data_IF_798698835579
#
_entry.id   IF_798698835579
#
_cell.length_a   1.000
_cell.length_b   1.000
_cell.length_c   1.000
_cell.angle_alpha   90.00
_cell.angle_beta   90.00
_cell.angle_gamma   90.00
#
_symmetry.space_group_name_H-M   'P 1'
#
loop_
_entity.id
_entity.type
_entity.pdbx_description
1 polymer ?
#
# COMPACT_ATOMS: atom_id res chain seq x y z
N UNK A 1 -3.61 -5.34 -1.12
CA UNK A 1 -3.19 -5.91 0.42
C UNK A 1 -3.82 -5.19 1.69
N UNK A 2 -4.41 -5.97 2.33
CA UNK A 2 -5.43 -4.89 3.82
C UNK A 2 -4.97 -5.68 5.19
N UNK A 3 -4.64 -4.72 6.17
CA UNK A 3 -4.84 -5.25 7.50
C UNK A 3 -5.40 -4.14 8.17
N UNK A 4 -6.13 -4.24 9.33
CA UNK A 4 -6.77 -3.65 10.24
C UNK A 4 -5.80 -3.75 11.45
N UNK A 5 -6.00 -2.51 12.53
CA UNK A 5 -5.40 -2.58 13.57
C UNK A 5 -6.79 -1.69 14.54
N UNK A 6 -6.63 -2.08 15.37
CA UNK A 6 -7.47 -1.32 16.85
C UNK A 6 -6.70 -1.45 17.80
N UNK A 7 -6.59 -0.15 18.55
CA UNK A 7 -6.00 0.02 20.23
C UNK A 7 -6.37 1.28 20.42
N UNK A 8 -5.52 2.06 21.40
CA UNK A 8 -6.09 2.58 21.80
C UNK A 8 -6.26 4.44 21.33
N UNK A 9 -7.01 4.56 20.65
CA UNK A 9 -7.62 5.95 19.50
C UNK A 9 -7.09 7.33 20.10
N UNK A 10 -7.11 7.17 21.66
CA UNK A 10 -7.09 8.32 22.53
C UNK A 10 -5.44 8.52 22.80
N UNK A 11 -4.53 7.79 22.36
CA UNK A 11 -3.09 8.01 21.74
C UNK A 11 -2.58 8.72 20.52
N UNK A 12 -1.67 9.24 20.92
CA UNK A 12 -0.81 9.82 19.80
C UNK A 12 0.52 9.17 19.39
N UNK A 13 0.49 9.51 18.10
CA UNK A 13 1.87 8.71 17.06
C UNK A 13 2.78 9.24 17.23
N UNK A 14 3.68 9.08 18.35
CA UNK A 14 5.12 10.07 18.31
C UNK A 14 5.90 10.54 17.42
N UNK A 15 5.80 10.27 16.05
CA UNK A 15 6.38 10.30 15.00
C UNK A 15 5.75 11.02 13.79
N UNK A 16 6.50 11.54 12.95
CA UNK A 16 5.99 12.21 11.53
C UNK A 16 6.12 11.52 10.87
N UNK A 17 5.82 11.81 9.50
CA UNK A 17 6.13 11.06 8.29
C UNK A 17 7.20 10.91 7.84
N UNK A 18 8.03 11.37 8.25
CA UNK A 18 9.85 11.11 7.74
C UNK A 18 10.54 10.21 8.84
N UNK A 19 10.06 10.34 9.94
CA UNK A 19 10.31 9.57 10.89
C UNK A 19 9.83 8.10 10.59
N UNK A 20 8.49 8.04 10.26
CA UNK A 20 7.97 7.25 9.85
C UNK A 20 8.62 6.48 8.50
N UNK A 21 8.84 7.06 7.31
CA UNK A 21 9.53 6.69 6.33
C UNK A 21 10.69 6.04 6.20
N UNK A 22 11.78 6.79 7.03
CA UNK A 22 12.89 6.49 7.61
C UNK A 22 13.00 4.68 8.56
N UNK A 23 12.00 4.49 9.37
CA UNK A 23 11.75 3.25 10.24
C UNK A 23 11.17 1.96 8.81
N UNK A 24 10.17 2.47 8.12
CA UNK A 24 9.80 1.76 7.13
C UNK A 24 10.86 1.24 6.07
N UNK A 25 11.13 2.10 5.60
CA UNK A 25 12.26 1.86 4.30
C UNK A 25 13.66 1.99 5.01
N UNK A 26 14.33 2.97 4.73
CA UNK A 26 15.47 3.09 5.05
C UNK A 26 15.89 4.22 6.16
N UNK A 27 16.69 4.89 7.06
CA UNK A 27 17.13 6.09 7.24
C UNK A 27 18.17 6.92 5.81
N UNK A 28 18.90 6.36 5.53
CA UNK A 28 19.79 6.55 4.54
C UNK A 28 20.30 5.60 3.45
N UNK A 29 20.57 5.91 2.28
CA UNK A 29 20.88 4.50 1.41
C UNK A 29 22.31 5.50 0.38
N UNK A 30 23.14 4.96 -0.11
CA UNK A 30 24.14 5.59 -0.81
C UNK A 30 24.59 7.02 -0.19
N UNK A 31 24.40 7.42 0.56
CA UNK A 31 24.80 8.66 1.12
C UNK A 31 23.71 9.53 1.11
N UNK A 32 22.62 9.21 0.50
CA UNK A 32 21.16 10.23 0.29
C UNK A 32 20.16 9.50 1.44
N UNK A 33 19.62 10.80 1.49
CA UNK A 33 18.38 10.42 3.06
C UNK A 33 17.22 9.61 2.02
N UNK A 34 16.20 8.99 2.68
CA UNK A 34 15.28 8.54 2.42
C UNK A 34 14.47 9.73 1.63
N UNK A 35 13.76 9.33 0.36
CA UNK A 35 13.10 10.24 -0.73
C UNK A 35 11.45 9.55 -0.56
N UNK A 36 10.29 10.19 -0.58
CA UNK A 36 9.36 9.64 -0.66
C UNK A 36 7.77 10.86 -0.77
N UNK A 37 7.12 10.44 -1.49
CA UNK A 37 6.11 11.29 -1.65
C UNK A 37 4.64 10.69 -0.32
N UNK A 38 4.33 11.97 0.12
CA UNK A 38 3.40 11.63 1.29
C UNK A 38 1.80 12.08 1.22
N UNK A 39 0.84 11.50 1.66
CA UNK A 39 -0.52 12.90 1.96
C UNK A 39 -1.06 12.30 3.31
N UNK A 40 -1.79 13.35 3.93
CA UNK A 40 -2.63 13.67 4.72
C UNK A 40 -2.36 14.43 5.97
N UNK A 41 -2.92 14.48 7.05
CA UNK A 41 -2.08 14.95 8.29
C UNK A 41 -1.53 14.60 9.41
N UNK A 42 -0.03 15.32 9.51
CA UNK A 42 0.54 14.91 10.84
C UNK A 42 0.16 15.34 12.28
N UNK A 43 -1.10 16.09 12.33
CA UNK A 43 -1.70 16.30 13.37
C UNK A 43 -2.30 14.99 14.14
N UNK A 44 -2.79 15.24 15.75
CA UNK A 44 -2.79 14.30 16.49
C UNK A 44 -4.14 13.15 15.84
N UNK A 45 -3.54 12.03 16.42
CA UNK A 45 -4.75 10.95 15.80
C UNK A 45 -6.23 11.14 16.48
N UNK A 46 -6.34 12.29 16.67
CA UNK A 46 -7.62 12.23 17.85
C UNK A 46 -8.97 12.72 16.75
N UNK A 47 -8.84 12.76 15.41
CA UNK A 47 -9.78 13.57 14.67
C UNK A 47 -10.01 12.63 13.18
N UNK A 48 -8.62 12.65 12.59
CA UNK A 48 -8.84 11.40 11.33
C UNK A 48 -7.21 11.32 11.00
N UNK A 49 -6.75 9.83 11.49
CA UNK A 49 -5.18 9.82 10.50
C UNK A 49 -5.35 9.48 9.25
N UNK A 50 -5.36 10.40 8.38
CA UNK A 50 -4.91 9.72 7.03
C UNK A 50 -2.77 10.18 6.74
N UNK A 51 -2.64 8.79 6.79
CA UNK A 51 -1.09 8.60 6.26
C UNK A 51 -0.88 7.69 5.07
N UNK A 52 -0.86 8.23 3.87
CA UNK A 52 -0.28 7.88 2.75
C UNK A 52 1.39 7.62 2.68
N UNK A 53 2.21 6.97 2.22
CA UNK A 53 3.51 7.13 1.81
C UNK A 53 3.58 6.25 0.94
N UNK A 54 4.60 6.88 -0.28
CA UNK A 54 5.15 6.32 -1.84
C UNK A 54 6.37 6.55 -2.00
N UNK A 55 7.37 5.61 -1.95
CA UNK A 55 8.66 5.37 -2.43
C UNK A 55 8.51 4.60 -3.76
N UNK A 56 9.48 5.85 -4.52
CA UNK A 56 9.68 5.80 -5.84
C UNK A 56 10.79 4.64 -5.95
N UNK A 57 10.56 3.52 -6.14
CA UNK A 57 11.87 2.87 -5.96
C UNK A 57 13.01 3.12 -7.01
N UNK A 58 12.66 3.76 -8.01
CA UNK A 58 14.17 3.76 -9.50
C UNK A 58 15.02 4.90 -8.93
N UNK A 59 14.52 5.72 -7.52
CA UNK A 59 15.04 7.00 -6.48
C UNK A 59 16.30 6.17 -6.58
N UNK A 60 16.19 5.00 -5.77
CA UNK A 60 16.48 4.19 -4.77
C UNK A 60 17.46 3.49 -5.00
N UNK A 61 17.26 2.79 -6.14
CA UNK A 61 17.74 1.36 -7.19
C UNK A 61 17.25 1.98 -8.91
N UNK A 62 18.20 2.05 -9.58
CA UNK A 62 18.35 1.98 -10.55
C UNK A 62 17.58 1.04 -11.49
N UNK A 63 18.09 0.15 -11.19
CA UNK A 63 17.47 -1.58 -11.64
C UNK A 63 16.19 -1.52 -11.94
N UNK A 64 15.44 -0.85 -11.25
CA UNK A 64 13.80 -0.61 -11.24
C UNK A 64 13.37 -0.37 -12.76
N UNK A 65 14.28 0.64 -13.35
CA UNK A 65 13.55 1.46 -14.38
C UNK A 65 14.17 0.20 -15.61
N UNK A 66 14.38 -0.85 -15.56
CA UNK A 66 14.92 -1.64 -16.58
C UNK A 66 14.52 -3.24 -16.29
N UNK A 67 13.45 -3.28 -15.37
CA UNK A 67 13.35 -4.19 -14.81
C UNK A 67 12.33 -5.24 -15.62
N UNK A 68 12.29 -6.62 -16.06
CA UNK A 68 11.43 -6.94 -16.89
C UNK A 68 10.20 -7.62 -16.16
N UNK A 69 9.02 -7.55 -16.88
CA UNK A 69 8.21 -8.29 -16.52
C UNK A 69 7.63 -9.29 -17.10
N UNK A 70 6.69 -10.31 -16.30
CA UNK A 70 6.53 -11.47 -16.81
C UNK A 70 6.00 -11.51 -18.34
N UNK A 71 6.17 -12.18 -19.32
CA UNK A 71 5.45 -12.09 -20.23
C UNK A 71 4.07 -12.29 -20.59
N UNK A 72 3.50 -11.21 -21.16
CA UNK A 72 1.87 -11.13 -21.12
C UNK A 72 1.43 -10.06 -19.90
N UNK A 73 2.11 -9.78 -18.82
CA UNK A 73 1.74 -8.49 -18.50
C UNK A 73 2.20 -6.94 -18.92
N UNK A 74 1.22 -6.10 -19.15
CA UNK A 74 1.04 -5.02 -19.36
C UNK A 74 1.27 -4.07 -17.91
N UNK A 75 2.08 -3.21 -17.95
CA UNK A 75 2.48 -2.37 -17.07
C UNK A 75 1.11 -1.66 -15.93
N UNK A 76 0.23 -2.11 -16.26
CA UNK A 76 -1.19 -1.08 -16.15
C UNK A 76 -0.80 -0.37 -14.57
N UNK A 77 -0.87 -0.89 -13.32
CA UNK A 77 -0.49 -0.99 -11.95
C UNK A 77 0.79 -0.40 -11.55
N UNK A 78 1.78 -0.83 -12.41
CA UNK A 78 3.26 0.34 -11.99
C UNK A 78 3.84 0.01 -10.30
N UNK A 79 3.38 -1.47 -9.48
CA UNK A 79 4.50 -1.83 -8.73
C UNK A 79 5.81 -1.57 -8.58
N UNK A 80 6.08 -2.07 -9.79
CA UNK A 80 7.39 -2.03 -9.91
C UNK A 80 8.25 -0.51 -10.32
N UNK A 81 7.53 0.71 -10.15
CA UNK A 81 8.15 2.19 -9.87
C UNK A 81 7.54 2.85 -8.06
N UNK A 82 6.49 1.82 -7.66
CA UNK A 82 6.26 2.45 -6.51
C UNK A 82 5.01 1.74 -5.94
N UNK A 83 4.67 1.67 -4.46
CA UNK A 83 3.90 1.17 -3.84
C UNK A 83 3.05 2.16 -3.17
N UNK A 84 1.76 2.30 -3.02
CA UNK A 84 0.83 2.87 -1.93
C UNK A 84 0.71 2.36 -0.30
N UNK A 85 0.94 3.06 0.44
CA UNK A 85 1.32 2.53 1.57
C UNK A 85 -0.08 3.33 1.97
N UNK A 86 -1.32 2.84 2.51
CA UNK A 86 -2.76 4.04 3.05
C UNK A 86 -2.78 3.27 3.95
N UNK A 87 -2.35 4.75 5.16
CA UNK A 87 -3.82 4.46 6.52
C UNK A 87 -4.40 4.98 6.91
N UNK A 88 -5.86 4.48 6.86
CA UNK A 88 -7.07 5.71 7.23
C UNK A 88 -8.07 4.94 8.40
N UNK A 89 -8.79 5.55 8.95
CA UNK A 89 -9.85 4.38 8.85
C UNK A 89 -10.94 4.20 8.09
N UNK A 90 -11.78 2.82 8.86
CA UNK A 90 -12.75 2.40 7.70
C UNK A 90 -13.16 3.18 6.87
N UNK A 91 -13.93 3.81 8.04
CA UNK A 91 -14.94 4.69 7.35
C UNK A 91 -14.91 6.06 6.85
N UNK A 92 -13.47 6.44 6.49
CA UNK A 92 -12.76 7.67 6.06
C UNK A 92 -13.01 7.28 3.99
N UNK A 93 -13.86 8.67 4.04
CA UNK A 93 -14.73 8.52 2.85
C UNK A 93 -13.61 8.48 1.24
N UNK A 94 -12.43 8.21 1.53
CA UNK A 94 -11.61 7.37 0.48
C UNK A 94 -11.51 5.73 0.31
N UNK A 95 -12.46 5.50 1.00
CA UNK A 95 -12.88 3.95 1.39
C UNK A 95 -13.91 3.95 0.04
N UNK A 96 -14.74 4.79 -0.39
CA UNK A 96 -16.38 4.95 -1.02
C UNK A 96 -16.77 4.40 0.10
N UNK A 97 -16.61 4.66 1.06
CA UNK A 97 -17.72 4.20 2.35
C UNK A 97 -17.89 2.10 2.51
N UNK A 98 -17.10 1.60 1.47
CA UNK A 98 -17.15 0.40 1.32
C UNK A 98 -16.96 -0.61 2.41
N UNK A 99 -16.00 0.02 3.03
CA UNK A 99 -15.34 -0.98 4.10
C UNK A 99 -16.18 -0.30 5.46
N UNK A 100 -16.98 -0.95 6.32
CA UNK A 100 -17.68 -0.68 7.51
C UNK A 100 -17.00 -1.07 9.17
N UNK A 101 -16.33 -0.34 10.04
CA UNK A 101 -15.51 -0.48 11.34
C UNK A 101 -15.14 0.76 11.36
N UNK A 102 -14.13 0.59 13.19
CA UNK A 102 -14.10 1.81 13.96
C UNK A 102 -12.56 1.30 13.72
N UNK A 103 -12.35 0.88 13.22
CA UNK A 103 -10.49 0.62 13.08
C UNK A 103 -9.72 1.28 11.90
N UNK A 104 -8.39 1.27 12.84
CA UNK A 104 -7.76 2.06 11.37
C UNK A 104 -7.20 0.46 10.94
N UNK A 105 -7.28 0.94 9.03
CA UNK A 105 -6.82 0.26 7.82
C UNK A 105 -5.61 0.56 7.33
N UNK A 106 -4.54 -0.43 7.48
CA UNK A 106 -3.22 -0.18 6.43
C UNK A 106 -3.62 -0.98 5.11
N UNK A 107 -3.55 -0.53 3.61
CA UNK A 107 -4.09 -1.02 2.68
C UNK A 107 -2.92 -0.81 1.52
N UNK A 108 -2.70 -1.44 0.37
CA UNK A 108 -2.42 -0.58 -0.74
C UNK A 108 -2.80 -1.53 -1.92
N UNK A 109 -2.87 -0.60 -3.05
CA UNK A 109 -3.61 -0.68 -4.13
C UNK A 109 -3.45 -2.38 -4.78
N UNK A 110 -2.36 -2.76 -4.42
CA UNK A 110 -2.15 -4.59 -4.83
C UNK A 110 -2.56 -5.61 -4.15
N UNK A 111 -2.99 -6.43 -4.76
CA UNK A 111 -3.64 -7.43 -3.88
C UNK A 111 -2.34 -8.22 -3.12
N UNK A 112 -1.56 -8.70 -4.09
CA UNK A 112 -0.26 -8.99 -3.57
C UNK A 112 1.25 -8.03 -4.00
N UNK A 113 2.35 -8.24 -2.85
CA UNK A 113 2.73 -7.07 -2.88
C UNK A 113 4.28 -7.35 -2.81
N UNK A 114 5.62 -6.92 -3.45
CA UNK A 114 6.71 -7.12 -3.76
C UNK A 114 7.31 -7.26 -2.30
N UNK A 115 7.89 -8.11 -1.81
CA UNK A 115 8.71 -8.50 -0.55
C UNK A 115 9.39 -6.99 -0.15
N UNK A 116 10.27 -5.97 -1.04
CA UNK A 116 10.33 -4.48 -0.45
C UNK A 116 9.19 -4.09 0.29
N UNK A 117 7.98 -4.22 -0.42
CA UNK A 117 6.74 -3.20 -0.17
C UNK A 117 6.18 -4.06 1.15
N UNK A 118 6.11 -4.96 0.73
CA UNK A 118 5.86 -5.97 2.10
C UNK A 118 6.21 -5.83 3.46
N UNK A 119 7.59 -5.89 3.49
CA UNK A 119 7.90 -5.62 4.45
C UNK A 119 7.78 -4.12 5.01
N UNK A 120 7.70 -2.99 4.02
CA UNK A 120 7.42 -1.78 4.88
C UNK A 120 6.25 -2.00 4.96
N UNK A 121 5.33 -2.61 4.55
CA UNK A 121 4.06 -2.26 5.08
C UNK A 121 3.75 -3.15 6.23
N UNK A 122 4.14 -4.16 6.68
CA UNK A 122 4.32 -5.04 8.17
C UNK A 122 5.09 -3.99 8.90
N UNK A 123 6.17 -2.97 8.76
CA UNK A 123 6.97 -2.12 9.67
C UNK A 123 5.89 -1.42 9.92
N UNK A 124 5.26 -0.98 9.06
CA UNK A 124 4.26 0.06 9.61
C UNK A 124 2.99 0.21 10.02
N UNK A 125 2.83 -1.41 10.10
CA UNK A 125 1.32 -1.97 10.92
C UNK A 125 1.97 -2.22 12.89
N UNK A 126 3.15 -2.28 12.65
CA UNK A 126 3.90 -2.67 13.79
C UNK A 126 3.99 -1.41 14.59
N UNK A 127 4.50 -0.47 13.94
CA UNK A 127 5.41 0.67 14.53
C UNK A 127 3.98 1.60 14.46
N UNK A 128 2.75 1.49 13.84
CA UNK A 128 1.42 2.40 13.99
C UNK A 128 0.83 1.51 15.68
N UNK A 129 0.79 0.18 15.38
CA UNK A 129 -0.19 -0.73 16.48
C UNK A 129 0.54 -0.25 17.29
N UNK A 130 2.01 0.10 17.99
CA UNK A 130 2.87 -0.01 18.87
C UNK A 130 2.16 0.68 19.66
N UNK A 131 2.18 2.21 18.86
CA UNK A 131 2.55 3.73 19.09
C UNK A 131 0.95 3.76 19.78
N UNK A 132 -0.03 2.79 19.48
CA UNK A 132 -2.18 2.84 20.09
C UNK A 132 -1.76 1.92 20.62
N UNK A 133 -0.93 0.90 21.86
CA UNK A 133 -1.33 -0.50 22.15
C UNK A 133 -1.95 -1.83 21.53
N UNK A 134 -2.17 -1.52 20.24
CA UNK A 134 -2.73 -1.98 19.73
C UNK A 134 -2.42 -3.23 19.37
N UNK A 135 -3.69 -4.30 18.59
CA UNK A 135 -3.30 -5.33 17.56
C UNK A 135 -3.65 -5.36 16.54
N UNK A 136 -2.74 -6.17 15.78
CA UNK A 136 -3.16 -6.25 14.11
C UNK A 136 -4.11 -7.68 13.63
N UNK A 137 -4.81 -7.25 12.64
CA UNK A 137 -5.28 -8.67 11.90
C UNK A 137 -5.14 -8.47 10.41
N UNK A 138 -5.30 -9.87 9.77
CA UNK A 138 -4.89 -10.33 8.74
C UNK A 138 -5.83 -11.01 7.92
N UNK A 139 -6.86 -10.98 8.74
CA UNK A 139 -8.21 -11.93 8.41
C UNK A 139 -9.94 -10.98 8.50
N UNK A 140 -9.98 -10.02 8.04
CA UNK A 140 -10.70 -9.17 8.09
C UNK A 140 -11.41 -9.17 9.27
N UNK A 141 -10.52 -8.62 10.44
CA UNK A 141 -10.84 -8.78 12.07
C UNK A 141 -11.37 -9.79 12.51
N UNK A 142 -11.20 -11.45 11.84
CA UNK A 142 -11.59 -12.35 12.26
C UNK A 142 -10.98 -12.81 13.42
N UNK A 143 -9.45 -12.65 13.89
CA UNK A 143 -8.38 -12.66 14.42
C UNK A 143 -7.81 -11.49 14.70
N UNK A 144 -6.68 -11.39 16.15
CA UNK A 144 -6.64 -10.14 16.22
C UNK A 144 -5.23 -10.59 17.30
N UNK A 145 -3.64 -10.58 16.32
CA UNK A 145 -2.39 -10.52 16.93
C UNK A 145 -2.08 -9.29 17.89
N UNK A 146 -0.89 -9.84 19.00
CA UNK A 146 -0.61 -8.58 19.28
C UNK A 146 0.76 -8.27 18.60
N UNK A 147 1.25 -7.33 18.73
CA UNK A 147 2.42 -6.67 17.96
C UNK A 147 3.70 -7.84 18.26
N UNK A 148 3.57 -8.14 19.08
CA UNK A 148 5.18 -9.39 19.34
C UNK A 148 4.09 -10.87 18.58
N UNK A 149 3.86 -10.86 18.51
CA UNK A 149 2.59 -12.52 17.62
C UNK A 149 2.86 -12.23 16.10
N UNK A 150 2.35 -10.80 15.99
CA UNK A 150 2.55 -10.43 14.63
C UNK A 150 4.24 -10.28 13.43
N UNK A 151 5.23 -9.99 14.87
CA UNK A 151 6.45 -9.63 14.33
C UNK A 151 7.02 -11.57 14.28
N UNK A 152 6.41 -12.36 14.95
CA UNK A 152 6.86 -13.68 15.05
C UNK A 152 6.30 -14.31 13.95
N UNK A 153 5.22 -14.21 13.31
CA UNK A 153 4.82 -14.71 12.01
C UNK A 153 5.55 -14.44 10.88
N UNK A 154 5.85 -12.63 11.00
CA UNK A 154 6.23 -12.95 9.98
C UNK A 154 7.88 -12.29 9.67
N UNK A 155 8.19 -12.97 10.72
CA UNK A 155 9.75 -13.02 10.94
C UNK A 155 10.88 -12.93 9.85
N UNK A 156 10.14 -13.73 8.94
CA UNK A 156 11.31 -14.13 7.69
C UNK A 156 11.12 -12.61 6.67
N UNK A 157 9.92 -12.27 6.39
CA UNK A 157 10.23 -10.64 6.20
C UNK A 157 10.59 -9.55 7.16
N UNK A 158 10.58 -9.51 8.26
CA UNK A 158 10.88 -8.52 9.05
C UNK A 158 12.02 -8.11 9.11
N UNK A 159 12.90 -9.65 9.46
CA UNK A 159 14.75 -9.54 9.72
C UNK A 159 15.29 -9.26 8.68
N UNK A 160 14.55 -8.78 7.29
CA UNK A 160 15.59 -8.51 5.93
C UNK A 160 15.97 -7.05 5.98
N UNK A 161 16.70 -7.01 5.71
CA UNK A 161 17.35 -5.27 5.54
C UNK A 161 16.32 -4.81 4.23
N UNK A 162 16.31 -3.72 3.59
CA UNK A 162 15.86 -3.17 3.12
C UNK A 162 16.46 -3.67 1.60
N UNK A 163 17.95 -3.71 1.88
CA UNK A 163 18.64 -4.48 0.43
C UNK A 163 18.15 -5.82 0.34
N UNK A 164 18.40 -6.45 0.73
CA UNK A 164 17.81 -8.34 1.08
C UNK A 164 16.58 -8.03 0.21
N UNK A 165 15.64 -7.62 0.63
CA UNK A 165 14.10 -7.14 0.56
C UNK A 165 14.11 -6.70 -0.62
N UNK A 166 14.72 -6.05 -1.07
CA UNK A 166 14.97 -5.33 -2.81
C UNK A 166 15.06 -5.93 -4.03
N UNK A 167 16.51 -6.50 -3.15
CA UNK A 167 17.21 -8.10 -4.09
C UNK A 167 15.82 -8.67 -4.83
N UNK A 168 15.52 -9.73 -3.60
CA UNK A 168 14.28 -10.46 -3.60
C UNK A 168 13.56 -10.32 -4.80
N UNK A 169 13.21 -8.35 -4.23
CA UNK A 169 12.19 -8.03 -5.11
C UNK A 169 12.58 -7.89 -6.80
N UNK A 170 13.14 -7.54 -7.07
CA UNK A 170 13.63 -7.59 -8.49
C UNK A 170 13.90 -8.69 -9.33
N UNK A 171 13.76 -10.41 -8.59
CA UNK A 171 13.87 -11.78 -8.79
C UNK A 171 12.19 -11.66 -8.92
N UNK A 172 11.57 -11.43 -7.88
CA UNK A 172 9.94 -12.22 -7.79
C UNK A 172 9.64 -11.21 -8.79
N UNK A 173 9.53 -10.28 -9.07
CA UNK A 173 8.56 -9.52 -9.96
C UNK A 173 8.67 -10.22 -11.32
N UNK A 174 9.76 -10.87 -12.09
CA UNK A 174 9.52 -11.37 -13.39
C UNK A 174 8.40 -13.07 -13.24
N UNK A 175 8.06 -13.36 -11.90
CA UNK A 175 7.33 -14.31 -12.29
C UNK A 175 6.17 -14.01 -11.51
N UNK A 176 5.79 -12.87 -10.87
CA UNK A 176 4.46 -12.55 -10.37
C UNK A 176 3.17 -12.42 -11.63
N UNK A 177 2.01 -13.02 -10.98
CA UNK A 177 0.94 -12.39 -11.77
C UNK A 177 0.37 -11.31 -12.06
N UNK A 178 -0.66 -10.64 -12.81
CA UNK A 178 -1.22 -10.35 -12.79
C UNK A 178 -2.89 -10.54 -12.17
N UNK A 179 -3.13 -10.41 -10.85
CA UNK A 179 -4.06 -11.18 -10.55
C UNK A 179 -4.85 -9.72 -10.72
N UNK A 180 -6.47 -9.78 -11.14
CA UNK A 180 -7.36 -8.65 -11.10
C UNK A 180 -7.86 -9.01 -10.29
N UNK A 181 -8.44 -8.00 -9.37
CA UNK A 181 -9.34 -7.78 -8.73
C UNK A 181 -10.83 -8.47 -9.30
N UNK A 182 -11.66 -9.35 -8.78
CA UNK A 182 -13.13 -10.05 -9.56
C UNK A 182 -13.69 -8.28 -9.54
N UNK A 183 -13.61 -7.45 -8.98
CA UNK A 183 -14.31 -6.14 -8.97
C UNK A 183 -14.42 -5.77 -10.36
N UNK A 184 -13.43 -5.44 -11.06
CA UNK A 184 -13.24 -5.45 -12.68
C UNK A 184 -14.13 -6.41 -13.16
N UNK A 185 -14.34 -7.81 -13.15
CA UNK A 185 -15.33 -8.55 -14.12
C UNK A 185 -16.36 -7.73 -13.98
N UNK A 186 -16.91 -7.54 -13.00
CA UNK A 186 -18.33 -6.86 -12.41
C UNK A 186 -18.25 -5.78 -13.32
N UNK A 187 -17.23 -4.86 -13.34
CA UNK A 187 -17.63 -3.21 -14.16
C UNK A 187 -17.22 -3.16 -15.05
N UNK A 188 -16.79 -4.48 -15.84
CA UNK A 188 -16.67 -4.75 -17.26
C UNK A 188 -17.60 -5.08 -17.67
N UNK A 189 -18.27 -6.24 -17.15
CA UNK A 189 -19.87 -6.67 -17.07
C UNK A 189 -21.23 -5.65 -17.19
N UNK A 190 -20.91 -5.04 -16.19
CA UNK A 190 -21.35 -3.70 -16.36
C UNK A 190 -21.56 -2.52 -17.31
N UNK A 191 -20.59 -1.98 -17.45
CA UNK A 191 -19.82 -1.77 -18.90
C UNK A 191 -20.52 -2.19 -20.32
N UNK A 192 -20.15 -3.28 -20.54
CA UNK A 192 -20.79 -4.23 -21.62
C UNK A 192 -22.47 -3.75 -21.48
N UNK A 193 -23.24 -4.29 -20.70
CA UNK A 193 -24.44 -3.69 -20.31
C UNK A 193 -24.70 -2.15 -20.52
N UNK A 194 -24.39 -1.51 -19.82
CA UNK A 194 -24.75 -0.28 -20.07
C UNK A 194 -24.34 0.38 -21.73
N UNK A 195 -23.05 -0.04 -22.06
CA UNK A 195 -23.21 -0.04 -23.40
C UNK A 195 -24.27 -0.51 -24.42
N UNK A 196 -24.55 -1.16 -24.44
CA UNK A 196 -25.84 -2.29 -24.80
C UNK A 196 -27.57 -1.81 -25.20
N UNK A 197 -26.91 -1.11 -23.69
CA UNK A 197 -28.54 -0.16 -23.53
C UNK A 197 -28.42 1.68 -24.24
N UNK A 198 -27.78 1.69 -24.15
CA UNK A 198 -26.85 3.10 -24.56
C UNK A 198 -26.52 3.44 -25.72
N UNK A 199 -25.97 2.55 -26.36
CA UNK A 199 -25.01 2.92 -27.66
C UNK A 199 -23.47 2.88 -26.97
N UNK A 200 -22.76 2.53 -27.97
CA UNK A 200 -21.31 3.36 -27.59
C UNK A 200 -21.35 4.98 -27.47
N UNK A 201 -20.76 5.30 -26.64
CA UNK A 201 -20.75 6.91 -27.05
C UNK A 201 -19.31 7.18 -27.71
N UNK A 202 -19.79 7.36 -28.94
CA UNK A 202 -18.39 8.16 -29.59
C UNK A 202 -17.73 9.26 -28.89
N UNK A 203 -17.13 9.36 -28.12
CA UNK A 203 -16.53 10.56 -27.90
C UNK A 203 -15.51 11.14 -28.95
N UNK A 204 -16.17 12.05 -29.79
CA UNK A 204 -14.94 12.91 -30.87
C UNK A 204 -14.33 13.50 -30.30
N UNK A 205 -12.81 13.07 -30.19
CA UNK A 205 -11.51 13.22 -29.59
C UNK A 205 -11.10 14.77 -30.33
N UNK A 206 -12.22 15.82 -30.66
CA UNK A 206 -11.55 16.74 -30.91
C UNK A 206 -11.55 18.12 -29.86
N UNK A 207 -10.62 17.79 -29.04
CA UNK A 207 -9.98 18.83 -28.58
C UNK A 207 -8.65 19.11 -29.12
N UNK A 208 -8.85 19.75 -30.89
CA UNK A 208 -8.42 20.72 -31.16
C UNK A 208 -9.38 21.78 -31.51
N UNK A 209 -7.92 22.97 -30.28
CA UNK A 209 -7.97 24.51 -30.29
C UNK A 209 -9.23 25.04 -28.90
N UNK A 210 -8.25 25.40 -27.89
CA UNK A 210 -8.04 26.40 -27.45
C UNK A 210 -7.14 26.30 -26.23
#
# INVERSE_FOLDING_TARGET
MRLYIKGDYTKEIPFDYLELAKRIWFESKDGKPVDFSYFGNTRSFKTDPTIHLKLNKWMHDNRWNNVRLKEGITNEFGSHIYENLELDFEDNPATDYREKGDCLRLASTHLDLLTVDKRAFYIMAIEIATAIDGQISEDDKESWLSVEEFKKRHEDILSMSYEQANEMSLEEIQFMDDVRDPVWEEDDRRNEEYIKIHGEVELDDDEEDE
#
